data_IF_883037106118
#
_entry.id   IF_883037106118
#
_cell.length_a   1.000
_cell.length_b   1.000
_cell.length_c   1.000
_cell.angle_alpha   90.00
_cell.angle_beta   90.00
_cell.angle_gamma   90.00
#
_symmetry.space_group_name_H-M   'P 1'
#
loop_
_entity.id
_entity.type
_entity.pdbx_description
1 polymer ?
#
# COMPACT_ATOMS: atom_id res chain seq x y z
N UNK A 1 -1.78 21.38 23.61
CA UNK A 1 -1.83 21.29 21.71
C UNK A 1 -0.68 20.74 21.08
N UNK A 2 0.56 20.03 22.35
CA UNK A 2 1.59 19.47 21.75
C UNK A 2 1.43 18.21 21.06
N UNK A 3 0.63 17.55 21.47
CA UNK A 3 0.44 16.10 21.17
C UNK A 3 -0.13 16.24 19.33
N UNK A 4 -0.60 17.26 18.78
CA UNK A 4 -1.39 16.88 17.32
C UNK A 4 0.25 17.01 16.23
N UNK A 5 1.46 17.42 16.73
CA UNK A 5 2.75 17.45 15.63
C UNK A 5 3.71 16.01 15.43
N UNK A 6 3.12 15.50 16.79
CA UNK A 6 4.04 14.34 17.06
C UNK A 6 3.44 13.29 15.95
N UNK A 7 1.89 13.25 15.93
CA UNK A 7 1.15 12.38 15.06
C UNK A 7 1.99 12.16 13.45
N UNK A 8 2.91 13.01 12.87
CA UNK A 8 2.63 13.96 11.97
C UNK A 8 4.30 12.70 11.04
N UNK A 9 4.92 12.19 12.10
CA UNK A 9 6.15 11.77 11.59
C UNK A 9 6.36 10.29 11.20
N UNK A 10 6.23 10.01 9.97
CA UNK A 10 6.98 8.94 9.30
C UNK A 10 6.98 8.27 8.21
N UNK A 11 5.97 9.32 7.35
CA UNK A 11 5.97 9.50 5.98
C UNK A 11 6.75 10.13 5.56
N UNK A 12 7.64 9.37 4.76
CA UNK A 12 8.71 10.36 4.35
C UNK A 12 8.16 10.51 2.86
N UNK A 13 9.30 11.63 1.95
CA UNK A 13 9.15 11.75 0.82
C UNK A 13 7.31 12.41 0.61
N UNK A 14 8.11 13.03 -1.03
CA UNK A 14 6.25 13.29 -1.44
C UNK A 14 6.38 12.45 -2.67
N UNK A 15 4.99 11.89 -2.56
CA UNK A 15 4.97 10.80 -3.06
C UNK A 15 4.71 11.11 -4.80
N UNK A 16 5.23 10.92 -5.80
CA UNK A 16 4.92 11.39 -7.31
C UNK A 16 3.47 10.83 -7.54
N UNK A 17 2.92 11.79 -8.88
CA UNK A 17 1.62 11.94 -9.21
C UNK A 17 1.42 10.49 -9.92
N UNK A 18 1.08 10.03 -9.04
CA UNK A 18 1.01 7.99 -10.29
C UNK A 18 -0.40 7.85 -10.58
N UNK A 19 -0.35 7.77 -11.06
CA UNK A 19 -2.04 7.13 -11.73
C UNK A 19 -2.42 5.80 -11.22
N UNK A 20 -3.98 5.95 -10.33
CA UNK A 20 -4.60 5.66 -9.28
C UNK A 20 -5.35 4.13 -10.06
N UNK A 21 -4.38 3.30 -10.04
CA UNK A 21 -5.47 1.65 -10.66
C UNK A 21 -6.02 1.02 -9.62
N UNK A 22 -6.42 1.35 -8.31
CA UNK A 22 -6.76 0.64 -7.45
C UNK A 22 -8.13 1.29 -6.92
N UNK A 23 -9.19 1.16 -6.94
CA UNK A 23 -10.44 1.85 -6.43
C UNK A 23 -10.96 1.23 -5.12
N UNK A 24 -11.81 1.70 -4.39
CA UNK A 24 -12.34 0.64 -3.32
C UNK A 24 -12.95 -0.43 -4.20
N UNK A 25 -13.53 -1.66 -2.79
CA UNK A 25 -13.37 -3.00 -3.61
C UNK A 25 -12.72 -3.63 -4.23
N UNK A 26 -11.56 -3.43 -5.13
CA UNK A 26 -10.92 -3.93 -5.49
C UNK A 26 -9.97 -5.24 -4.35
N UNK A 27 -10.03 -6.20 -4.97
CA UNK A 27 -8.90 -7.02 -4.40
C UNK A 27 -7.72 -7.20 -4.81
N UNK A 28 -6.67 -7.68 -3.89
CA UNK A 28 -5.32 -7.55 -3.99
C UNK A 28 -4.40 -8.58 -3.40
N UNK A 29 -3.50 -9.42 -3.70
CA UNK A 29 -2.91 -10.18 -2.96
C UNK A 29 -2.02 -8.91 -1.95
N UNK A 30 -2.01 -10.40 -0.50
CA UNK A 30 -0.94 -9.53 0.19
C UNK A 30 0.40 -10.19 -0.09
N UNK A 31 1.34 -9.27 0.03
CA UNK A 31 2.48 -10.23 -0.51
C UNK A 31 3.42 -9.89 0.73
N UNK A 32 2.89 -10.42 1.81
CA UNK A 32 3.68 -10.32 3.36
C UNK A 32 3.84 -11.92 3.74
N UNK A 33 4.59 -12.10 4.86
CA UNK A 33 4.18 -13.54 5.91
C UNK A 33 3.24 -13.55 6.33
N UNK A 34 2.86 -12.66 7.10
CA UNK A 34 1.39 -12.55 7.92
C UNK A 34 0.25 -13.42 7.98
N UNK A 35 0.27 -14.26 7.02
CA UNK A 35 -0.80 -15.46 6.52
C UNK A 35 -1.94 -14.90 6.18
N UNK A 36 -2.52 -13.85 6.00
CA UNK A 36 -2.88 -13.00 4.79
C UNK A 36 -2.41 -13.36 3.07
N UNK A 37 -4.23 -14.01 2.42
CA UNK A 37 -3.87 -13.91 1.10
C UNK A 37 -4.25 -13.09 0.35
N UNK A 38 -5.59 -12.97 0.34
CA UNK A 38 -5.94 -11.19 -0.42
C UNK A 38 -6.67 -10.64 0.62
N UNK A 39 -6.19 -9.50 0.35
CA UNK A 39 -6.75 -8.27 0.75
C UNK A 39 -7.97 -7.43 -0.45
N UNK A 40 -9.19 -7.14 0.37
CA UNK A 40 -10.33 -6.22 -0.11
C UNK A 40 -10.06 -4.77 0.58
N UNK A 41 -10.04 -3.91 -0.73
CA UNK A 41 -9.90 -2.33 -0.23
C UNK A 41 -10.95 -1.59 0.15
N UNK A 42 -11.03 -1.06 1.23
CA UNK A 42 -12.93 -0.60 1.92
C UNK A 42 -12.31 0.67 1.63
N UNK A 43 -10.99 1.79 2.02
CA UNK A 43 -10.50 3.35 1.97
C UNK A 43 -9.01 3.24 1.53
N UNK A 44 -9.20 4.90 0.88
CA UNK A 44 -7.80 5.26 0.73
C UNK A 44 -7.25 6.02 1.88
N UNK A 45 -6.39 6.18 2.53
CA UNK A 45 -6.01 7.12 3.98
C UNK A 45 -5.92 8.42 3.42
N UNK A 46 -6.15 9.23 3.81
CA UNK A 46 -5.56 11.01 3.33
C UNK A 46 -6.71 11.11 1.99
N UNK A 47 -7.46 10.26 1.08
CA UNK A 47 -8.27 10.67 -0.44
C UNK A 47 -9.43 11.44 0.68
N UNK A 48 -9.19 12.80 -0.14
CA UNK A 48 -10.53 13.72 -0.41
C UNK A 48 -11.42 13.73 -1.52
N UNK A 49 -12.56 12.77 -1.03
CA UNK A 49 -13.66 12.66 -2.33
C UNK A 49 -14.25 13.68 -2.93
N UNK A 50 -14.73 13.46 -4.00
CA UNK A 50 -15.88 14.17 -5.05
C UNK A 50 -16.90 13.43 -5.29
N UNK A 51 -18.15 14.13 -5.56
CA UNK A 51 -19.51 13.41 -5.37
C UNK A 51 -19.10 12.76 -6.78
N UNK A 52 -19.83 11.38 -6.82
CA UNK A 52 -19.36 10.31 -8.18
C UNK A 52 -18.17 9.68 -8.60
N UNK A 53 -17.37 10.36 -7.45
CA UNK A 53 -15.82 9.58 -8.03
C UNK A 53 -15.74 8.62 -6.54
N UNK A 54 -15.30 7.29 -7.00
CA UNK A 54 -14.98 6.66 -5.87
C UNK A 54 -13.23 6.78 -5.45
N UNK A 55 -12.96 6.28 -4.31
CA UNK A 55 -11.74 6.72 -3.82
C UNK A 55 -10.74 5.12 -4.21
N UNK A 56 -9.57 5.89 -4.90
CA UNK A 56 -8.57 5.09 -5.02
C UNK A 56 -7.55 5.34 -4.87
N UNK A 57 -6.66 3.91 -5.06
CA UNK A 57 -5.40 4.26 -4.39
C UNK A 57 -3.73 4.01 -5.86
N UNK A 58 -2.78 3.88 -5.24
CA UNK A 58 -1.96 3.65 -6.44
C UNK A 58 -0.58 3.27 -5.28
N UNK A 59 0.42 2.80 -6.32
CA UNK A 59 1.42 2.11 -5.47
C UNK A 59 1.96 3.28 -4.37
N UNK A 60 2.11 2.77 -3.02
CA UNK A 60 2.72 3.81 -2.08
C UNK A 60 1.55 4.70 -1.44
N UNK A 61 0.76 4.45 -1.92
CA UNK A 61 -0.84 4.94 -1.19
C UNK A 61 -1.02 3.70 0.31
N UNK A 62 -1.15 4.29 1.38
CA UNK A 62 -1.75 3.52 2.69
C UNK A 62 -2.91 3.64 2.33
N UNK A 63 -3.63 2.11 2.51
CA UNK A 63 -5.30 1.89 2.40
C UNK A 63 -5.56 1.00 3.53
N UNK A 64 -7.29 1.49 3.99
CA UNK A 64 -7.66 0.49 4.97
C UNK A 64 -8.18 -0.96 3.66
N UNK A 65 -7.89 -1.42 4.57
CA UNK A 65 -8.17 -3.49 3.57
C UNK A 65 -9.30 -4.12 5.01
N UNK A 66 -9.68 -5.18 4.39
CA UNK A 66 -10.12 -6.22 5.28
C UNK A 66 -9.21 -7.51 4.47
N UNK A 67 -9.04 -8.19 5.64
CA UNK A 67 -8.62 -10.06 4.81
C UNK A 67 -10.20 -10.81 4.33
N UNK A 68 -9.79 -11.36 3.20
CA UNK A 68 -10.90 -11.71 2.45
C UNK A 68 -10.66 -13.73 2.43
N UNK A 69 -9.07 -13.71 2.85
CA UNK A 69 -8.71 -15.12 2.37
C UNK A 69 -7.06 -15.38 3.13
N UNK A 70 -7.40 -16.35 4.19
CA UNK A 70 -6.30 -15.56 5.20
C UNK A 70 -6.18 -16.58 6.36
N UNK A 71 -5.87 -16.52 7.38
CA UNK A 71 -5.72 -16.83 8.61
C UNK A 71 -7.17 -15.97 9.75
N UNK A 72 -7.37 -17.15 10.30
CA UNK A 72 -8.94 -16.66 10.58
C UNK A 72 -8.80 -15.78 11.53
N UNK A 73 -7.84 -15.06 12.23
CA UNK A 73 -7.83 -14.28 13.24
C UNK A 73 -7.14 -12.86 12.77
N UNK A 74 -7.28 -12.71 11.12
CA UNK A 74 -6.80 -11.41 10.65
C UNK A 74 -8.01 -11.11 9.83
N UNK A 75 -9.18 -11.98 9.38
CA UNK A 75 -10.11 -11.64 8.92
C UNK A 75 -11.42 -11.13 9.66
N UNK A 76 -11.60 -10.10 8.54
CA UNK A 76 -13.11 -9.74 9.71
C UNK A 76 -12.75 -8.14 10.24
N UNK A 77 -11.20 -8.31 10.35
CA UNK A 77 -10.68 -6.84 10.92
C UNK A 77 -10.18 -6.09 9.77
N UNK A 78 -11.13 -4.53 10.29
CA UNK A 78 -9.77 -3.64 9.34
C UNK A 78 -8.65 -3.41 9.64
N UNK A 79 -8.02 -3.18 8.76
CA UNK A 79 -6.30 -3.01 9.33
C UNK A 79 -5.93 -2.11 8.01
N UNK A 80 -4.39 -1.96 8.17
CA UNK A 80 -4.34 -0.93 6.70
C UNK A 80 -2.73 -1.64 6.11
N UNK A 81 -2.87 -1.37 5.02
CA UNK A 81 -1.86 -1.87 3.92
C UNK A 81 -1.48 -0.54 3.24
N UNK A 82 -0.04 -0.81 2.82
CA UNK A 82 0.81 -0.02 1.76
C UNK A 82 0.50 -0.94 0.55
N UNK A 83 -0.27 -0.21 -0.90
CA UNK A 83 0.07 -0.36 -2.01
C UNK A 83 1.89 -0.46 -2.70
N UNK A 84 2.34 -1.59 -2.89
CA UNK A 84 3.78 -2.07 -3.51
C UNK A 84 3.71 -2.03 -4.94
N UNK A 85 2.52 -3.27 -5.61
CA UNK A 85 2.72 -3.13 -7.11
C UNK A 85 1.45 -3.09 -7.76
N UNK A 86 1.15 -2.46 -8.41
CA UNK A 86 0.17 -2.58 -9.73
C UNK A 86 -0.02 -2.68 -10.87
N UNK A 87 -0.61 -3.46 -11.66
CA UNK A 87 -0.89 -3.63 -12.89
C UNK A 87 -1.17 -2.33 -13.67
N UNK A 88 -1.63 -1.23 -13.25
CA UNK A 88 -1.64 -0.27 -14.38
C UNK A 88 -0.80 0.38 -14.50
N UNK A 89 -0.32 0.23 -15.83
CA UNK A 89 1.12 1.32 -16.03
C UNK A 89 1.10 2.80 -15.20
N UNK A 90 2.42 3.21 -14.74
CA UNK A 90 2.48 4.43 -14.58
C UNK A 90 4.02 4.85 -15.15
N UNK A 91 3.87 6.19 -15.05
CA UNK A 91 4.90 7.15 -15.63
C UNK A 91 6.33 7.41 -14.49
N UNK A 92 7.62 7.34 -15.04
CA UNK A 92 8.68 7.48 -13.54
C UNK A 92 8.84 9.14 -14.21
N UNK A 93 9.84 9.67 -13.39
CA UNK A 93 9.99 11.03 -13.45
C UNK A 93 11.29 11.14 -14.52
N UNK A 94 12.20 10.16 -14.69
CA UNK A 94 12.61 9.69 -15.85
C UNK A 94 12.13 9.13 -17.30
N UNK A 95 10.64 9.44 -17.03
CA UNK A 95 9.95 8.98 -18.45
C UNK A 95 9.88 7.49 -18.55
N UNK A 96 10.26 6.52 -17.97
CA UNK A 96 9.98 5.57 -18.39
C UNK A 96 8.54 4.92 -17.69
N UNK A 97 7.78 4.15 -18.82
CA UNK A 97 6.66 3.26 -18.21
C UNK A 97 7.42 2.19 -17.05
N UNK A 98 6.18 1.73 -16.08
CA UNK A 98 6.47 1.04 -15.46
C UNK A 98 5.14 0.27 -15.26
N UNK A 99 4.98 -1.11 -14.93
CA UNK A 99 3.86 -1.40 -14.98
C UNK A 99 4.51 -3.05 -13.87
N UNK A 100 3.49 -3.96 -13.22
CA UNK A 100 3.93 -5.50 -12.68
C UNK A 100 3.17 -5.91 -12.77
N UNK A 101 2.98 -7.35 -12.30
CA UNK A 101 2.28 -8.41 -13.15
C UNK A 101 1.39 -9.04 -12.39
N UNK A 102 1.03 -8.51 -11.05
CA UNK A 102 -0.09 -8.55 -9.66
C UNK A 102 -0.52 -6.71 -9.10
N UNK A 103 -1.72 -7.04 -8.89
CA UNK A 103 -1.49 -6.14 -7.76
C UNK A 103 -1.48 -6.60 -6.16
N UNK A 104 -0.28 -5.75 -5.85
CA UNK A 104 0.11 -6.18 -4.14
C UNK A 104 0.02 -5.04 -3.40
N UNK A 105 0.06 -5.72 -1.81
CA UNK A 105 -0.12 -4.60 -0.82
C UNK A 105 0.36 -5.38 0.27
N UNK A 106 1.10 -4.72 1.27
CA UNK A 106 1.86 -5.47 2.75
C UNK A 106 1.09 -4.65 3.67
N UNK A 107 0.57 -5.71 4.98
CA UNK A 107 -0.09 -5.27 6.00
C UNK A 107 0.86 -4.29 6.86
N UNK A 108 0.14 -3.36 7.42
CA UNK A 108 1.33 -2.74 8.19
C UNK A 108 0.43 -1.85 9.52
N UNK A 109 0.74 -0.82 10.20
CA UNK A 109 0.06 -0.71 11.51
C UNK A 109 -0.07 0.84 11.07
N UNK A 110 -0.52 1.32 12.07
CA UNK A 110 -1.42 2.83 11.62
C UNK A 110 0.12 3.79 11.53
N UNK A 111 1.34 3.65 12.02
CA UNK A 111 2.51 4.47 11.26
C UNK A 111 3.06 3.83 10.31
N UNK A 112 3.09 2.87 9.80
CA UNK A 112 3.47 2.38 8.74
C UNK A 112 4.51 1.36 8.67
N UNK A 113 4.85 0.80 9.71
CA UNK A 113 5.60 -0.25 9.95
C UNK A 113 5.20 -1.51 9.50
N UNK A 114 5.80 -3.00 8.89
CA UNK A 114 5.31 -3.64 8.57
C UNK A 114 4.97 -4.78 9.28
N UNK A 115 3.92 -5.27 9.56
CA UNK A 115 3.33 -6.42 10.32
C UNK A 115 4.21 -7.91 9.90
N UNK A 116 4.83 -8.01 8.90
CA UNK A 116 4.82 -9.07 8.73
C UNK A 116 6.57 -9.25 8.37
N UNK A 117 7.49 -10.34 8.91
CA UNK A 117 9.20 -10.11 8.48
C UNK A 117 9.49 -10.00 7.36
N UNK A 118 8.96 -10.25 6.17
CA UNK A 118 9.19 -10.20 4.59
C UNK A 118 8.49 -9.92 3.88
N UNK A 119 9.05 -9.70 2.27
CA UNK A 119 7.58 -9.23 1.70
C UNK A 119 8.32 -9.80 0.60
N UNK A 120 7.60 -10.66 -0.18
CA UNK A 120 7.20 -11.85 -1.67
C UNK A 120 7.36 -11.11 -3.00
N UNK A 121 8.14 -11.28 -3.72
CA UNK A 121 8.38 -10.50 -4.82
C UNK A 121 9.08 -9.32 -4.68
N UNK A 122 8.92 -8.79 -6.27
CA UNK A 122 9.51 -7.40 -5.95
C UNK A 122 8.30 -6.00 -5.23
N UNK A 123 9.58 -5.05 -4.90
CA UNK A 123 8.44 -3.91 -4.77
C UNK A 123 8.98 -2.53 -5.62
N UNK A 124 7.95 -1.40 -5.84
CA UNK A 124 8.49 -1.06 -6.44
C UNK A 124 8.83 0.27 -5.72
N UNK A 125 10.11 0.95 -6.03
CA UNK A 125 10.70 2.27 -5.88
C UNK A 125 9.86 3.25 -4.78
N UNK A 126 8.84 4.07 -5.58
CA UNK A 126 8.37 4.93 -5.03
C UNK A 126 7.23 4.19 -3.42
N UNK A 127 7.27 3.27 -3.48
CA UNK A 127 6.89 2.81 -2.19
C UNK A 127 7.60 2.72 -1.23
N UNK A 128 9.08 2.59 -1.40
CA UNK A 128 10.10 2.33 -0.64
C UNK A 128 10.62 3.85 -0.37
N UNK A 129 10.79 4.34 -1.09
CA UNK A 129 10.88 6.17 -1.16
C UNK A 129 9.74 6.63 -0.02
N UNK A 130 8.74 6.14 0.33
CA UNK A 130 7.83 6.70 0.84
C UNK A 130 7.45 6.39 2.06
N UNK A 131 7.69 4.37 2.74
CA UNK A 131 7.99 3.91 3.22
C UNK A 131 9.01 3.32 3.51
N UNK A 132 9.96 3.21 3.97
CA UNK A 132 11.93 3.28 4.06
C UNK A 132 12.01 1.66 4.63
N UNK A 133 10.91 1.41 5.75
CA UNK A 133 10.86 -0.04 6.74
C UNK A 133 10.50 -0.88 5.39
N UNK A 134 9.64 -1.19 4.56
CA UNK A 134 9.48 -1.98 3.33
C UNK A 134 10.88 -2.12 3.01
N UNK A 135 11.57 -1.47 2.64
CA UNK A 135 13.01 -1.23 2.12
C UNK A 135 13.66 -2.55 2.71
N UNK A 136 13.99 -2.32 3.73
CA UNK A 136 14.63 -3.02 4.49
C UNK A 136 13.93 -5.36 4.72
N UNK A 137 12.90 -5.23 4.28
CA UNK A 137 12.41 -6.80 4.24
C UNK A 137 11.96 -6.91 2.86
N UNK A 138 12.46 -5.98 1.47
CA UNK A 138 12.20 -6.63 0.64
C UNK A 138 13.67 -7.43 0.01
N UNK A 139 13.23 -8.70 -1.00
CA UNK A 139 14.17 -8.88 -1.95
C UNK A 139 14.93 -8.39 -3.25
N UNK A 140 14.25 -8.11 -3.50
CA UNK A 140 13.83 -6.88 -5.36
C UNK A 140 13.49 -5.79 -5.15
N UNK A 141 13.82 -4.78 -5.23
CA UNK A 141 13.19 -3.45 -5.05
C UNK A 141 13.45 -3.11 -7.62
N UNK A 142 12.18 -2.57 -7.43
CA UNK A 142 11.97 -2.30 -9.36
C UNK A 142 11.75 -0.80 -9.46
#
# INVERSE_FOLDING_TARGET
MARRLARRRKVQGVKPKITRGLPTLARIKCADNTGARILEIVGTVGYKGRKGRLPSASVGDMVVVVVKKGKNELMHKPMRAVVIRQKKAYRRKNGQWIQFEDNAAVLVDNEGVPKGSEVKGPIAKEAIERWPALGALAATVV
#
